data_IF_037606749561
#
_entry.id   IF_037606749561
#
_cell.length_a   1.000
_cell.length_b   1.000
_cell.length_c   1.000
_cell.angle_alpha   90.00
_cell.angle_beta   90.00
_cell.angle_gamma   90.00
#
_symmetry.space_group_name_H-M   'P 1'
#
loop_
_entity.id
_entity.type
_entity.pdbx_description
1 polymer ?
#
# COMPACT_ATOMS: atom_id res chain seq x y z
N UNK A 1 -27.22 9.62 -41.07
CA UNK A 1 -26.45 9.86 -39.66
C UNK A 1 -26.34 9.58 -38.11
N UNK A 2 -25.92 8.95 -37.74
CA UNK A 2 -25.82 8.21 -36.58
C UNK A 2 -25.71 9.39 -35.39
N UNK A 3 -26.42 9.77 -34.79
CA UNK A 3 -26.24 10.35 -33.76
C UNK A 3 -25.17 10.32 -32.81
N UNK A 4 -24.30 10.85 -32.81
CA UNK A 4 -23.09 11.13 -31.68
C UNK A 4 -23.76 12.01 -30.46
N UNK A 5 -24.09 10.58 -29.44
CA UNK A 5 -24.70 10.88 -27.79
C UNK A 5 -23.47 11.33 -26.99
N UNK A 6 -23.60 12.41 -26.74
CA UNK A 6 -22.87 13.66 -26.03
C UNK A 6 -22.92 12.65 -24.67
N UNK A 7 -21.71 11.71 -24.80
CA UNK A 7 -21.20 11.93 -23.07
C UNK A 7 -21.18 12.88 -21.68
N UNK A 8 -22.29 12.79 -21.15
CA UNK A 8 -22.37 14.10 -20.17
C UNK A 8 -20.65 13.75 -19.06
N UNK A 9 -20.25 15.32 -18.64
CA UNK A 9 -19.31 15.22 -17.74
C UNK A 9 -18.75 14.07 -16.71
N UNK A 10 -20.29 13.89 -15.74
CA UNK A 10 -20.63 12.39 -14.68
C UNK A 10 -20.72 11.05 -15.51
N UNK A 11 -21.21 10.95 -16.92
CA UNK A 11 -21.01 9.68 -17.15
C UNK A 11 -19.73 9.34 -17.57
N UNK A 12 -18.91 10.34 -18.10
CA UNK A 12 -17.19 10.22 -18.18
C UNK A 12 -16.41 9.87 -16.93
N UNK A 13 -16.43 10.94 -15.79
CA UNK A 13 -16.06 10.38 -14.68
C UNK A 13 -16.28 9.26 -14.05
N UNK A 14 -17.84 8.90 -13.91
CA UNK A 14 -18.22 7.67 -13.62
C UNK A 14 -17.15 6.37 -14.40
N UNK A 15 -17.24 6.64 -15.27
CA UNK A 15 -16.56 5.51 -16.52
C UNK A 15 -15.22 5.74 -16.28
N UNK A 16 -14.45 6.55 -16.33
CA UNK A 16 -12.68 6.65 -16.02
C UNK A 16 -12.36 6.37 -14.80
N UNK A 17 -13.30 6.41 -13.59
CA UNK A 17 -12.58 5.58 -12.55
C UNK A 17 -12.89 4.55 -11.64
N UNK A 18 -13.74 3.80 -12.57
CA UNK A 18 -13.84 2.48 -12.89
C UNK A 18 -12.67 1.46 -14.01
N UNK A 19 -12.55 2.48 -14.80
CA UNK A 19 -11.43 1.77 -15.58
C UNK A 19 -10.08 1.72 -15.14
N UNK A 20 -9.92 3.26 -14.39
CA UNK A 20 -8.30 3.03 -13.71
C UNK A 20 -8.30 2.32 -12.67
N UNK A 21 -9.14 1.68 -12.03
CA UNK A 21 -8.45 1.04 -11.19
C UNK A 21 -8.53 -0.58 -11.24
N UNK A 22 -9.03 -0.94 -12.32
CA UNK A 22 -9.43 -2.01 -12.78
C UNK A 22 -7.94 -2.20 -13.73
N UNK A 23 -7.74 -1.26 -14.15
CA UNK A 23 -6.71 -1.34 -14.97
C UNK A 23 -4.64 -0.92 -13.76
N UNK A 24 -4.78 -0.92 -12.71
CA UNK A 24 -3.91 -0.40 -11.59
C UNK A 24 -3.68 -1.77 -10.98
N UNK A 25 -4.54 -3.27 -10.92
CA UNK A 25 -4.33 -3.95 -10.07
C UNK A 25 -4.50 -5.58 -11.63
N UNK A 26 -3.56 -5.63 -12.59
CA UNK A 26 -3.72 -6.27 -13.71
C UNK A 26 -3.86 -7.90 -12.63
N UNK A 27 -3.45 -7.64 -11.61
CA UNK A 27 -3.26 -9.83 -10.61
C UNK A 27 -4.63 -10.13 -10.48
N UNK A 28 -5.27 -8.80 -10.06
CA UNK A 28 -7.08 -9.23 -9.97
C UNK A 28 -7.97 -10.10 -11.11
N UNK A 29 -7.51 -9.78 -12.51
CA UNK A 29 -7.92 -10.08 -13.77
C UNK A 29 -8.12 -11.26 -14.17
N UNK A 30 -7.23 -12.69 -13.33
CA UNK A 30 -7.41 -13.58 -13.85
C UNK A 30 -7.80 -14.44 -12.77
N UNK A 31 -9.46 -14.58 -13.07
CA UNK A 31 -10.25 -15.28 -12.10
C UNK A 31 -10.04 -16.89 -12.25
N UNK A 32 -9.37 -17.17 -11.79
CA UNK A 32 -9.19 -18.58 -11.65
C UNK A 32 -8.59 -19.17 -10.49
N UNK A 33 -9.72 -19.69 -9.75
CA UNK A 33 -9.32 -19.68 -8.37
C UNK A 33 -8.21 -18.95 -6.98
N UNK A 34 -8.52 -18.36 -6.86
CA UNK A 34 -7.99 -17.17 -5.31
C UNK A 34 -8.84 -17.88 -4.52
N UNK A 35 -8.17 -19.14 -4.25
CA UNK A 35 -7.80 -19.52 -2.78
C UNK A 35 -7.65 -18.49 -2.21
N UNK A 36 -7.80 -17.85 -1.02
CA UNK A 36 -7.62 -16.44 -0.11
C UNK A 36 -6.15 -16.41 -0.34
N UNK A 37 -5.82 -15.81 -0.85
CA UNK A 37 -3.74 -15.35 -1.11
C UNK A 37 -3.84 -14.01 -0.26
N UNK A 38 -3.59 -14.30 1.18
CA UNK A 38 -3.36 -13.58 2.22
C UNK A 38 -1.97 -12.13 1.88
N UNK A 39 -2.20 -11.24 1.41
CA UNK A 39 -1.54 -10.14 1.32
C UNK A 39 -1.00 -9.89 2.36
N UNK A 40 0.29 -10.05 2.44
CA UNK A 40 1.13 -9.49 3.81
C UNK A 40 1.77 -8.50 3.56
N UNK A 41 1.80 -7.58 4.58
CA UNK A 41 1.83 -6.21 4.85
C UNK A 41 3.32 -5.91 5.48
N UNK A 42 3.46 -4.53 4.84
CA UNK A 42 4.71 -4.08 6.34
C UNK A 42 4.23 -2.65 6.17
N UNK A 43 4.17 -1.94 7.39
CA UNK A 43 4.06 -0.52 8.03
C UNK A 43 5.23 0.07 8.03
N UNK A 44 5.77 1.34 7.14
CA UNK A 44 6.79 2.12 7.43
C UNK A 44 5.89 3.01 7.66
N UNK A 45 6.27 3.67 9.55
CA UNK A 45 5.63 4.54 10.08
C UNK A 45 3.79 4.97 10.60
N UNK A 46 4.06 4.34 11.26
CA UNK A 46 2.49 4.18 12.30
C UNK A 46 2.10 5.02 13.01
N UNK A 47 2.66 6.43 12.67
CA UNK A 47 1.68 7.97 12.81
C UNK A 47 0.18 8.09 12.64
N UNK A 48 -0.36 9.59 13.17
CA UNK A 48 -1.94 8.97 12.79
C UNK A 48 -2.34 8.84 11.03
N UNK A 49 -1.44 8.97 9.96
CA UNK A 49 -1.42 8.77 8.87
C UNK A 49 -1.42 7.29 8.45
N UNK A 50 -0.73 6.80 8.78
CA UNK A 50 0.29 5.38 8.50
C UNK A 50 -1.36 4.77 9.24
N UNK A 51 -1.38 5.01 10.52
CA UNK A 51 -2.44 4.19 11.01
C UNK A 51 -3.66 4.17 10.04
N UNK A 52 -4.13 5.38 9.88
CA UNK A 52 -5.09 5.31 8.44
C UNK A 52 -5.26 4.18 7.70
N UNK A 53 -3.48 4.46 6.88
CA UNK A 53 -3.29 4.10 5.68
C UNK A 53 -3.64 2.05 5.94
N UNK A 54 -3.24 1.67 7.15
CA UNK A 54 -2.91 0.81 7.32
C UNK A 54 -4.28 0.06 7.75
N UNK A 55 -5.37 0.95 8.22
CA UNK A 55 -6.71 0.47 8.76
C UNK A 55 -7.51 0.30 7.59
N UNK A 56 -7.43 1.21 6.06
CA UNK A 56 -8.38 1.13 5.06
C UNK A 56 -7.32 0.25 4.50
N UNK A 57 -6.35 -0.30 4.12
CA UNK A 57 -5.91 -1.79 3.13
C UNK A 57 -6.35 -3.23 4.05
N UNK A 58 -6.49 -2.80 5.69
CA UNK A 58 -7.00 -4.05 6.48
C UNK A 58 -8.68 -3.65 6.28
N UNK A 59 -9.52 -3.16 6.07
CA UNK A 59 -10.27 -3.25 5.85
C UNK A 59 -10.60 -3.37 4.40
N UNK A 60 -10.28 -3.39 3.33
CA UNK A 60 -10.20 -3.05 1.71
C UNK A 60 -10.72 -4.58 1.65
N UNK A 61 -9.97 -6.25 1.84
CA UNK A 61 -11.01 -7.00 1.39
C UNK A 61 -12.44 -6.91 1.79
N UNK A 62 -12.96 -6.63 2.74
CA UNK A 62 -14.37 -6.04 2.98
C UNK A 62 -15.15 -5.60 1.56
N UNK A 63 -14.05 -4.44 1.24
CA UNK A 63 -15.01 -3.42 0.36
C UNK A 63 -14.89 -4.15 -1.03
N UNK A 64 -14.08 -5.16 -1.18
CA UNK A 64 -13.51 -5.40 -2.76
C UNK A 64 -14.78 -7.00 -2.93
N UNK A 65 -15.14 -7.66 -2.40
CA UNK A 65 -16.08 -8.41 -1.82
C UNK A 65 -17.10 -8.36 -2.40
N UNK A 66 -17.67 -6.89 -1.51
CA UNK A 66 -18.74 -6.79 -1.48
C UNK A 66 -19.26 -5.88 -2.62
N UNK A 67 -18.21 -4.79 -3.71
CA UNK A 67 -18.07 -4.70 -4.70
C UNK A 67 -18.38 -5.30 -5.63
N UNK A 68 -16.73 -6.44 -5.95
CA UNK A 68 -16.61 -6.80 -6.86
C UNK A 68 -16.42 -8.69 -6.98
N UNK A 69 -16.69 -8.88 -5.74
CA UNK A 69 -16.92 -10.25 -5.93
C UNK A 69 -15.88 -10.64 -5.90
N UNK A 70 -14.81 -9.93 -4.90
CA UNK A 70 -13.15 -10.24 -5.28
C UNK A 70 -12.82 -10.77 -4.00
N UNK A 71 -12.43 -11.65 -3.58
CA UNK A 71 -12.26 -12.64 -2.12
C UNK A 71 -10.51 -12.61 -2.02
N UNK A 72 -10.22 -11.97 -0.77
CA UNK A 72 -8.80 -11.85 -0.73
C UNK A 72 -8.66 -11.52 0.85
N UNK A 73 -7.48 -11.53 1.18
CA UNK A 73 -7.00 -11.12 2.76
C UNK A 73 -6.03 -10.43 2.93
N UNK A 74 -5.65 -9.61 3.73
CA UNK A 74 -4.85 -8.58 3.93
C UNK A 74 -4.03 -9.07 5.60
N UNK A 75 -2.59 -9.24 6.02
CA UNK A 75 -2.58 -9.82 6.98
C UNK A 75 -1.08 -8.45 7.41
N UNK A 76 -1.20 -7.56 8.09
CA UNK A 76 -0.08 -6.63 8.85
C UNK A 76 1.04 -7.60 9.40
N UNK A 77 1.68 -7.61 8.82
CA UNK A 77 3.20 -8.89 9.59
C UNK A 77 4.37 -8.08 9.91
N UNK A 78 4.56 -6.79 9.53
CA UNK A 78 6.15 -6.22 9.97
C UNK A 78 5.52 -4.81 10.19
N UNK A 79 6.31 -4.05 11.13
CA UNK A 79 5.85 -2.63 11.26
C UNK A 79 7.80 -1.87 11.73
N UNK A 80 7.77 -1.09 10.66
CA UNK A 80 8.78 -0.27 11.37
C UNK A 80 9.00 1.00 11.32
N UNK A 81 8.97 1.91 12.81
CA UNK A 81 8.79 3.02 13.15
C UNK A 81 9.96 3.66 14.02
N UNK A 82 10.13 4.59 13.76
CA UNK A 82 11.63 5.39 14.13
C UNK A 82 11.03 5.26 15.71
N UNK A 83 10.34 5.63 16.31
CA UNK A 83 10.09 4.94 17.93
C UNK A 83 9.02 4.32 18.16
N UNK A 84 9.85 2.97 18.44
CA UNK A 84 8.68 1.61 18.00
C UNK A 84 7.52 1.91 19.91
N UNK A 85 8.28 2.09 20.66
CA UNK A 85 7.22 2.15 21.75
C UNK A 85 5.56 3.27 21.15
N UNK A 86 5.87 4.22 20.34
CA UNK A 86 4.54 4.78 19.96
C UNK A 86 4.08 4.11 19.21
N UNK A 87 4.19 2.79 18.47
CA UNK A 87 3.73 1.60 17.92
C UNK A 87 3.18 0.53 18.72
N UNK A 88 3.36 0.01 19.50
CA UNK A 88 2.17 -0.99 20.79
C UNK A 88 1.01 -0.89 20.99
N UNK A 89 0.47 0.70 21.19
CA UNK A 89 -1.07 1.57 21.38
C UNK A 89 -1.26 1.20 20.12
N UNK A 90 -1.22 1.79 19.13
CA UNK A 90 -1.69 1.26 17.77
C UNK A 90 -2.00 -0.38 16.74
N UNK A 91 -0.68 -1.06 17.12
CA UNK A 91 -1.09 -2.32 17.26
C UNK A 91 -1.96 -3.32 18.05
N UNK A 92 -1.83 -2.70 19.52
CA UNK A 92 -3.10 -2.97 20.25
C UNK A 92 -4.55 -2.88 19.86
N UNK A 93 -4.74 -1.51 19.55
CA UNK A 93 -5.74 -1.30 18.78
C UNK A 93 -6.59 -2.44 17.39
N UNK A 94 -5.04 -2.37 16.78
CA UNK A 94 -5.52 -3.03 15.40
C UNK A 94 -5.76 -4.47 15.82
N UNK A 95 -5.44 -5.38 16.56
CA UNK A 95 -5.55 -6.50 17.33
C UNK A 95 -6.72 -6.82 17.95
N UNK A 96 -7.36 -5.69 18.72
CA UNK A 96 -8.58 -5.53 18.80
C UNK A 96 -9.59 -5.48 17.77
N UNK A 97 -9.67 -4.76 16.75
CA UNK A 97 -10.37 -4.47 15.57
C UNK A 97 -10.37 -5.76 14.63
N UNK A 98 -9.36 -6.40 14.15
CA UNK A 98 -9.05 -6.97 13.00
C UNK A 98 -8.79 -8.47 13.60
N UNK A 99 -8.36 -8.63 14.43
CA UNK A 99 -8.08 -10.10 15.18
C UNK A 99 -6.70 -10.03 15.27
N UNK A 100 -5.88 -11.04 16.03
CA UNK A 100 -4.49 -11.32 16.19
C UNK A 100 -4.28 -12.44 14.92
N UNK A 101 -4.87 -13.04 14.29
CA UNK A 101 -4.49 -13.61 13.15
C UNK A 101 -4.17 -12.71 12.17
N UNK A 102 -4.76 -11.35 11.61
CA UNK A 102 -4.46 -10.66 11.53
C UNK A 102 -3.42 -9.70 11.49
N UNK A 103 -2.99 -9.52 12.69
CA UNK A 103 -1.86 -8.37 13.45
C UNK A 103 -0.99 -9.61 13.82
N UNK A 104 -0.03 -9.64 13.07
CA UNK A 104 0.91 -10.76 13.04
C UNK A 104 2.54 -10.16 13.02
N UNK A 105 2.51 -9.11 14.56
CA UNK A 105 4.09 -8.63 14.24
C UNK A 105 4.86 -8.47 15.34
N UNK A 106 4.35 -9.84 15.79
CA UNK A 106 5.15 -10.64 17.37
C UNK A 106 7.07 -10.48 16.62
N UNK A 107 8.03 -9.76 17.75
CA UNK A 107 9.35 -10.09 17.04
C UNK A 107 9.36 -9.39 15.76
N UNK A 108 8.50 -8.18 15.07
CA UNK A 108 8.83 -8.12 13.69
C UNK A 108 8.30 -6.40 13.73
N UNK A 109 8.46 -5.73 15.14
CA UNK A 109 8.59 -4.34 15.33
C UNK A 109 10.18 -3.59 14.92
N UNK A 110 10.30 -3.26 14.15
CA UNK A 110 11.60 -2.35 13.90
C UNK A 110 11.57 -1.09 14.49
N UNK A 111 12.80 -0.09 15.60
CA UNK A 111 13.35 0.79 15.51
C UNK A 111 14.07 1.72 14.93
N UNK A 112 14.10 2.49 15.14
CA UNK A 112 14.93 3.63 14.26
C UNK A 112 14.49 3.92 12.93
N UNK A 113 15.88 4.70 12.62
CA UNK A 113 15.56 5.40 10.69
C UNK A 113 15.83 4.14 9.91
N UNK A 114 16.93 3.23 10.21
CA UNK A 114 17.03 1.76 9.37
C UNK A 114 16.07 1.04 9.73
N UNK A 115 15.32 0.94 10.65
CA UNK A 115 14.40 0.09 11.03
C UNK A 115 13.08 -0.73 9.66
N UNK A 116 13.45 0.18 9.24
CA UNK A 116 12.77 0.16 7.62
C UNK A 116 13.25 -0.86 6.48
N UNK A 117 14.16 -1.53 6.32
CA UNK A 117 15.35 -2.27 5.70
C UNK A 117 14.60 -3.39 6.22
N UNK A 118 15.02 -3.48 7.59
CA UNK A 118 14.37 -4.72 8.18
C UNK A 118 13.06 -5.64 7.26
N UNK A 119 12.23 -4.51 8.37
CA UNK A 119 10.00 -4.54 7.78
C UNK A 119 9.95 -4.86 6.70
N UNK A 120 10.77 -4.36 5.69
CA UNK A 120 10.80 -4.59 3.92
C UNK A 120 11.38 -6.00 3.67
N UNK A 121 12.51 -6.39 4.43
CA UNK A 121 13.48 -7.86 3.93
C UNK A 121 12.42 -9.43 5.00
N UNK A 122 11.85 -8.67 5.81
CA UNK A 122 10.57 -9.99 6.15
C UNK A 122 10.03 -10.26 4.87
N UNK A 123 9.06 -11.63 5.31
CA UNK A 123 8.26 -12.25 3.79
C UNK A 123 7.03 -11.34 4.07
N UNK A 124 7.10 -10.34 2.92
CA UNK A 124 6.00 -9.16 2.70
C UNK A 124 5.75 -9.38 1.49
N UNK A 125 4.51 -9.10 1.07
CA UNK A 125 4.02 -8.63 -0.36
C UNK A 125 3.80 -7.41 -0.85
N UNK A 126 3.31 -6.60 0.13
CA UNK A 126 3.56 -5.25 -0.12
C UNK A 126 3.81 -3.82 1.02
N UNK A 127 3.96 -3.07 1.02
CA UNK A 127 5.20 -2.29 1.64
C UNK A 127 4.29 -0.41 1.78
N UNK A 128 3.77 -0.27 3.25
CA UNK A 128 3.33 1.15 2.99
C UNK A 128 4.17 2.00 3.64
N UNK A 129 4.08 3.16 2.91
CA UNK A 129 5.20 4.00 3.27
C UNK A 129 4.48 5.16 3.87
N UNK A 130 4.34 5.35 5.33
CA UNK A 130 3.81 7.28 5.57
C UNK A 130 4.67 7.51 6.39
N UNK A 131 6.01 7.44 6.54
CA UNK A 131 7.03 8.59 7.12
C UNK A 131 6.53 9.96 6.69
N UNK A 132 7.55 10.77 7.22
CA UNK A 132 7.65 12.42 6.59
C UNK A 132 8.22 12.17 5.25
N UNK A 133 8.16 13.26 4.21
CA UNK A 133 8.40 13.16 2.84
C UNK A 133 9.78 13.22 2.83
N UNK A 134 10.60 13.67 3.46
CA UNK A 134 12.49 13.60 3.19
C UNK A 134 12.76 11.89 3.73
N UNK A 135 12.01 11.29 3.93
CA UNK A 135 12.65 9.64 3.93
C UNK A 135 12.33 9.15 3.24
N UNK A 136 10.91 9.17 2.16
CA UNK A 136 9.92 8.35 1.95
C UNK A 136 11.03 8.08 0.18
N UNK A 137 11.63 8.99 -0.32
CA UNK A 137 12.45 8.38 -1.48
C UNK A 137 13.36 7.36 -1.45
N UNK A 138 14.04 7.18 -0.34
CA UNK A 138 14.41 6.13 0.03
C UNK A 138 14.54 4.81 0.17
N UNK A 139 13.06 5.22 1.03
CA UNK A 139 12.33 3.94 1.65
C UNK A 139 11.54 3.37 0.29
N UNK A 140 11.47 4.22 -0.36
CA UNK A 140 11.08 3.61 -2.15
C UNK A 140 11.55 2.79 -2.49
N UNK A 141 12.87 3.38 -3.15
CA UNK A 141 14.14 2.90 -3.72
C UNK A 141 14.56 1.14 -3.26
N UNK A 142 14.57 1.39 -1.87
CA UNK A 142 14.73 0.21 -0.96
C UNK A 142 13.63 -0.94 -1.32
N UNK A 143 12.56 -0.55 -1.04
CA UNK A 143 11.23 -1.62 -1.18
C UNK A 143 11.09 -2.13 -2.88
N UNK A 144 11.33 -0.93 -3.80
CA UNK A 144 11.26 -1.58 -5.37
C UNK A 144 12.45 -2.46 -5.79
N UNK A 145 13.59 -2.21 -5.11
CA UNK A 145 15.11 -3.38 -5.58
C UNK A 145 14.60 -4.26 -4.77
N UNK A 146 13.94 -4.27 -3.57
CA UNK A 146 13.45 -5.63 -3.23
C UNK A 146 12.52 -6.31 -3.58
N UNK A 147 11.92 -5.61 -4.26
CA UNK A 147 10.70 -6.25 -5.52
C UNK A 147 9.26 -6.38 -4.57
N UNK A 148 9.07 -5.33 -3.94
CA UNK A 148 7.82 -5.31 -3.00
C UNK A 148 6.94 -3.91 -3.85
N UNK A 149 5.70 -5.02 -3.99
CA UNK A 149 4.65 -3.61 -4.30
C UNK A 149 4.39 -2.23 -2.70
N UNK A 150 4.51 -1.58 -3.72
CA UNK A 150 4.21 0.16 -2.78
C UNK A 150 3.26 0.72 -2.76
N UNK A 151 2.51 1.04 -2.12
CA UNK A 151 1.69 2.14 -1.37
C UNK A 151 2.16 3.17 -0.72
N UNK A 152 2.47 4.22 -1.16
CA UNK A 152 2.99 5.56 -0.62
C UNK A 152 2.27 6.33 0.05
N UNK A 153 2.03 7.35 1.18
CA UNK A 153 1.42 8.30 1.45
C UNK A 153 2.19 9.98 0.37
N UNK A 154 1.40 10.36 -0.05
CA UNK A 154 1.58 11.67 -0.41
C UNK A 154 2.25 12.83 1.63
N UNK A 155 3.12 13.99 0.65
CA UNK A 155 4.17 14.29 -0.49
C UNK A 155 5.27 13.18 -0.67
N UNK A 156 5.20 12.51 -1.88
CA UNK A 156 6.53 11.62 -2.13
C UNK A 156 8.03 12.19 -1.70
N UNK A 157 8.04 13.28 -1.60
CA UNK A 157 9.47 13.83 -1.43
C UNK A 157 9.18 15.48 -1.08
N UNK A 158 10.09 15.54 -0.37
CA UNK A 158 10.51 17.06 0.34
C UNK A 158 11.09 18.17 -0.47
N UNK A 159 12.10 17.56 -1.61
CA UNK A 159 12.93 18.11 -2.57
C UNK A 159 12.88 17.90 -3.70
N UNK A 160 13.55 18.55 -4.48
CA UNK A 160 13.95 18.00 -6.31
C UNK A 160 15.07 17.00 -6.15
N UNK A 161 15.93 16.86 -5.52
CA UNK A 161 16.75 15.38 -5.45
C UNK A 161 15.79 14.21 -5.05
N UNK A 162 15.25 14.22 -4.27
CA UNK A 162 14.33 13.21 -3.74
C UNK A 162 12.87 12.52 -4.82
N UNK A 163 12.66 14.19 -5.14
CA UNK A 163 11.52 13.70 -6.64
C UNK A 163 12.36 12.68 -7.70
N UNK A 164 13.39 13.38 -8.04
CA UNK A 164 14.35 12.29 -9.10
C UNK A 164 14.54 11.05 -8.93
N UNK A 165 14.31 10.86 -7.49
CA UNK A 165 14.99 9.58 -6.81
C UNK A 165 13.96 8.56 -6.90
N UNK A 166 12.71 9.06 -6.80
CA UNK A 166 11.36 8.74 -6.53
C UNK A 166 10.90 8.42 -8.25
N UNK A 167 11.28 9.23 -9.05
CA UNK A 167 10.70 9.11 -10.73
C UNK A 167 11.77 7.59 -11.22
N UNK A 168 13.30 7.58 -10.95
CA UNK A 168 14.17 7.01 -11.15
C UNK A 168 13.28 5.08 -10.43
N UNK A 169 12.96 5.09 -9.17
CA UNK A 169 12.84 4.19 -8.30
C UNK A 169 11.19 3.36 -8.94
N UNK A 170 10.48 4.72 -9.68
CA UNK A 170 9.20 4.28 -10.20
C UNK A 170 9.12 3.96 -11.83
N UNK A 171 10.73 4.05 -12.69
CA UNK A 171 11.06 2.98 -14.09
C UNK A 171 11.35 1.46 -13.54
N UNK A 172 12.12 1.59 -12.71
CA UNK A 172 12.49 0.48 -12.27
C UNK A 172 11.79 -0.23 -11.60
N UNK A 173 10.16 0.28 -10.60
CA UNK A 173 9.35 -0.75 -10.06
C UNK A 173 7.92 -1.02 -11.63
N UNK A 174 8.12 -0.21 -12.40
CA UNK A 174 7.52 -0.64 -14.16
C UNK A 174 7.91 -2.00 -14.61
N UNK A 175 9.49 -1.82 -15.11
CA UNK A 175 10.66 -2.51 -15.38
C UNK A 175 10.35 -3.82 -14.87
N UNK A 176 9.86 -3.95 -13.70
CA UNK A 176 9.66 -5.17 -12.43
C UNK A 176 8.65 -5.49 -12.36
N UNK A 177 7.19 -4.95 -13.03
CA UNK A 177 5.95 -5.54 -13.05
C UNK A 177 5.48 -5.16 -11.63
N UNK A 178 6.10 -4.42 -10.78
CA UNK A 178 5.96 -3.92 -9.45
C UNK A 178 4.44 -2.72 -9.85
N UNK A 179 2.83 -3.24 -8.86
CA UNK A 179 2.53 -2.03 -8.52
C UNK A 179 2.47 -1.49 -7.62
N UNK A 180 2.33 0.11 -7.71
CA UNK A 180 3.22 1.46 -6.91
C UNK A 180 1.62 2.33 -6.83
N UNK A 181 1.18 2.60 -5.56
CA UNK A 181 0.54 3.60 -5.45
C UNK A 181 0.61 4.73 -4.74
N UNK A 182 -0.22 6.31 -4.35
CA UNK A 182 0.15 6.97 -4.23
C UNK A 182 -1.28 7.41 -3.97
N UNK A 183 -1.06 7.62 -2.14
CA UNK A 183 -2.35 8.31 -1.37
C UNK A 183 -2.28 9.74 -1.79
N UNK A 184 -3.62 9.93 -2.03
CA UNK A 184 -3.81 11.37 -2.21
C UNK A 184 -5.52 11.42 -1.67
N UNK A 185 -5.60 12.26 -0.98
CA UNK A 185 -6.96 12.19 0.01
C UNK A 185 -6.82 14.06 0.44
#
# INVERSE_FOLDING_TARGET
MKEVEQLSRRKFIGSSALAGVAASFPYVAKGENLQSDTIRVAAIGLGGRGTGAIGQILDAPKDLEKEKGIRCNTKLVAVAEAFPEKAAGKIAGFKKKYGEDRIDVEGRIFGGLDGYKQAINEDVDMVVIATPPGFKPQQFEYAVNQGKKVFMEKPVASDVTGVRRVLESAKIAKEKGLTVGIGLQ
#
